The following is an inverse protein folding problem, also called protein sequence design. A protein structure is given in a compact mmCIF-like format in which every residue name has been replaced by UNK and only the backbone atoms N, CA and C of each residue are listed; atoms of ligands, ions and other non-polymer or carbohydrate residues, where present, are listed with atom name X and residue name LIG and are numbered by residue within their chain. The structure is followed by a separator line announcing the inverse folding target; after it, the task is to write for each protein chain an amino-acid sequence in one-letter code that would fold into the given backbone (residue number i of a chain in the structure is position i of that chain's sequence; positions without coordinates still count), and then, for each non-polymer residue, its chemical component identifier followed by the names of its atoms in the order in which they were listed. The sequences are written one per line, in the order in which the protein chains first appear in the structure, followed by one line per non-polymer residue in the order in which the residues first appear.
data_IF_531136967370
#
_entry.id   IF_531136967370
#
_cell.length_a   1.000
_cell.length_b   1.000
_cell.length_c   1.000
_cell.angle_alpha   90.00
_cell.angle_beta   90.00
_cell.angle_gamma   90.00
#
_symmetry.space_group_name_H-M   'P 1'
#
loop_
_entity.id
_entity.type
_entity.pdbx_description
1 polymer ?
#
# COMPACT_ATOMS: atom_id res chain seq x y z
N UNK A 1 -2.86 3.40 7.72
CA UNK A 1 -4.06 3.12 8.32
C UNK A 1 -5.09 2.28 8.71
N UNK A 2 -4.23 1.72 9.69
CA UNK A 2 -4.82 0.12 9.94
C UNK A 2 -5.45 0.44 11.70
N UNK A 3 -6.33 -0.70 11.59
CA UNK A 3 -7.08 -1.14 13.04
C UNK A 3 -6.45 -2.05 13.84
N UNK A 4 -6.43 -1.72 15.31
CA UNK A 4 -6.02 -2.53 16.15
C UNK A 4 -6.06 -4.07 16.18
N UNK A 5 -5.09 -5.05 16.81
CA UNK A 5 -5.68 -6.63 16.91
C UNK A 5 -7.19 -6.53 17.57
N UNK A 6 -7.18 -6.12 18.47
CA UNK A 6 -8.76 -5.98 19.32
C UNK A 6 -10.32 -5.14 18.96
N UNK A 7 -9.87 -4.93 17.52
CA UNK A 7 -10.20 -3.72 17.39
C UNK A 7 -12.14 -4.36 17.05
N UNK A 8 -12.82 -3.96 17.71
CA UNK A 8 -14.64 -4.79 18.08
C UNK A 8 -14.00 -6.02 18.58
N UNK A 9 -13.69 -6.55 19.66
CA UNK A 9 -13.47 -7.62 19.97
C UNK A 9 -14.46 -7.93 20.95
N UNK A 10 -15.20 -8.70 21.28
CA UNK A 10 -15.69 -8.87 22.62
C UNK A 10 -15.28 -9.25 24.21
N UNK A 11 -13.49 -9.63 24.00
CA UNK A 11 -12.99 -9.61 24.96
C UNK A 11 -11.58 -9.32 24.40
N UNK A 12 -10.86 -8.02 25.18
CA UNK A 12 -9.57 -8.11 24.92
C UNK A 12 -8.81 -9.06 24.56
N UNK A 13 -9.19 -10.04 25.52
CA UNK A 13 -7.76 -11.10 25.00
C UNK A 13 -7.73 -11.95 24.11
N UNK A 14 -8.94 -12.03 23.20
CA UNK A 14 -9.43 -12.41 21.48
C UNK A 14 -9.14 -11.58 20.62
N UNK A 15 -8.08 -11.39 20.23
CA UNK A 15 -8.13 -10.47 18.51
C UNK A 15 -9.01 -10.77 17.81
N UNK A 16 -9.64 -10.08 17.39
CA UNK A 16 -9.95 -9.98 15.85
C UNK A 16 -9.40 -9.97 14.84
N UNK A 17 -7.94 -8.98 14.78
CA UNK A 17 -7.55 -9.78 13.53
C UNK A 17 -6.18 -10.24 13.93
N UNK A 18 -5.61 -10.96 13.32
CA UNK A 18 -3.98 -11.85 13.48
C UNK A 18 -3.48 -11.53 12.43
N UNK A 19 -1.69 -11.14 12.42
CA UNK A 19 -0.95 -10.75 11.18
C UNK A 19 -0.97 -12.15 10.69
N UNK A 20 -1.04 -12.65 9.51
CA UNK A 20 -0.38 -14.26 9.01
C UNK A 20 0.92 -14.14 9.28
N UNK A 21 1.81 -13.12 9.22
CA UNK A 21 3.52 -13.55 9.35
C UNK A 21 3.66 -12.71 10.60
N UNK A 22 4.61 -13.43 11.21
CA UNK A 22 5.15 -12.64 12.13
C UNK A 22 4.70 -12.25 13.36
N UNK A 23 3.02 -13.05 14.12
CA UNK A 23 2.08 -12.28 14.61
C UNK A 23 2.71 -11.30 15.89
N UNK A 24 3.83 -12.32 16.78
CA UNK A 24 4.66 -11.58 17.63
C UNK A 24 5.45 -9.91 17.35
N UNK A 25 5.36 -9.99 15.72
CA UNK A 25 6.32 -8.63 15.94
C UNK A 25 5.20 -7.73 15.39
N UNK A 26 4.38 -8.15 14.39
CA UNK A 26 3.18 -7.23 13.61
C UNK A 26 1.81 -7.01 14.53
N UNK A 27 1.38 -7.93 15.29
CA UNK A 27 0.46 -7.83 16.00
C UNK A 27 0.43 -5.98 16.95
N UNK A 28 1.71 -5.81 17.60
CA UNK A 28 1.83 -4.49 18.54
C UNK A 28 2.38 -3.02 17.13
N UNK A 29 2.06 -3.38 16.44
CA UNK A 29 2.65 -2.49 14.96
C UNK A 29 0.73 -2.20 14.75
N UNK A 30 0.03 -2.89 14.68
CA UNK A 30 -1.10 -2.79 14.35
C UNK A 30 -2.03 -1.62 15.55
N UNK A 31 -2.88 -0.65 14.92
CA UNK A 31 -3.63 0.53 15.42
C UNK A 31 -2.96 1.56 16.04
N UNK A 32 -1.67 1.31 15.63
CA UNK A 32 -1.34 2.84 16.21
C UNK A 32 -1.72 4.11 15.59
N UNK A 33 -1.49 5.12 16.22
CA UNK A 33 -2.24 6.23 16.33
C UNK A 33 -1.31 7.72 16.29
N UNK A 34 0.15 7.36 16.64
CA UNK A 34 0.83 8.32 17.21
C UNK A 34 1.04 8.96 16.06
N UNK A 35 1.56 8.73 14.86
CA UNK A 35 1.95 9.48 13.78
C UNK A 35 1.66 8.58 12.21
N UNK A 36 1.71 9.11 10.80
CA UNK A 36 1.60 8.63 10.03
C UNK A 36 2.75 7.86 9.72
N UNK A 37 2.37 6.17 9.21
CA UNK A 37 4.00 5.10 8.79
C UNK A 37 4.29 5.66 7.51
N UNK A 38 5.54 5.83 7.29
CA UNK A 38 6.70 6.23 6.58
C UNK A 38 5.57 5.43 4.84
N UNK A 39 5.53 4.00 5.23
CA UNK A 39 4.21 3.59 3.52
C UNK A 39 2.87 5.13 4.05
N UNK A 40 2.49 5.04 4.73
CA UNK A 40 1.22 5.87 4.46
C UNK A 40 1.53 7.47 4.07
N UNK A 41 2.97 8.04 4.66
CA UNK A 41 3.55 9.48 3.93
C UNK A 41 4.03 9.34 2.31
N UNK A 42 4.56 7.99 1.89
CA UNK A 42 5.07 8.08 0.58
C UNK A 42 3.38 7.67 -0.24
N UNK A 43 2.51 6.93 0.12
CA UNK A 43 1.49 6.99 -0.36
C UNK A 43 0.66 8.05 -0.54
N UNK A 44 0.99 9.42 0.13
CA UNK A 44 0.23 10.98 0.26
C UNK A 44 1.14 11.57 -0.70
N UNK A 45 2.44 11.67 -0.50
CA UNK A 45 3.18 12.45 -1.65
C UNK A 45 3.07 12.31 -3.11
N UNK A 46 2.75 10.51 -3.17
CA UNK A 46 2.25 9.80 -4.21
C UNK A 46 1.02 10.35 -4.89
N UNK A 47 0.27 10.69 -4.08
CA UNK A 47 -1.06 11.14 -4.52
C UNK A 47 -1.21 12.33 -4.85
N UNK A 48 -0.95 13.38 -4.08
CA UNK A 48 -1.08 14.70 -4.17
C UNK A 48 0.05 15.82 -4.11
N UNK A 49 1.64 14.91 -4.11
CA UNK A 49 2.64 15.86 -4.64
C UNK A 49 3.21 15.63 -5.46
N UNK A 50 2.97 15.66 -6.73
CA UNK A 50 3.00 14.79 -7.96
C UNK A 50 3.27 16.53 -9.55
N UNK A 51 4.62 15.55 -9.34
CA UNK A 51 4.61 16.63 -10.96
C UNK A 51 3.43 16.58 -11.74
N UNK A 52 3.45 17.46 -12.87
CA UNK A 52 2.15 17.17 -13.50
C UNK A 52 1.76 16.74 -14.52
N UNK A 53 3.06 16.10 -15.08
CA UNK A 53 3.26 15.41 -16.29
C UNK A 53 3.46 13.73 -16.18
N UNK A 54 3.41 13.81 -14.71
CA UNK A 54 3.27 12.07 -14.03
C UNK A 54 1.88 11.98 -13.91
N UNK A 55 1.19 10.76 -14.66
CA UNK A 55 -0.07 10.38 -14.41
C UNK A 55 0.06 8.66 -14.78
N UNK A 56 -1.19 8.04 -14.56
CA UNK A 56 -1.54 6.88 -15.06
C UNK A 56 -2.65 7.27 -16.16
N UNK A 57 -2.26 6.50 -17.49
CA UNK A 57 -3.09 6.62 -18.83
C UNK A 57 -4.26 5.64 -18.52
N UNK A 58 -4.21 4.73 -17.57
CA UNK A 58 -5.38 3.59 -17.01
C UNK A 58 -5.80 3.62 -15.83
N UNK A 59 -6.83 3.42 -15.46
CA UNK A 59 -7.53 3.40 -13.92
C UNK A 59 -7.31 1.76 -13.76
N UNK A 60 -6.80 0.77 -14.71
CA UNK A 60 -6.15 -0.19 -13.87
C UNK A 60 -4.91 -0.53 -13.30
N UNK A 61 -4.03 0.30 -14.00
CA UNK A 61 -2.11 0.64 -13.60
C UNK A 61 -2.08 0.62 -11.82
N UNK A 62 -3.15 0.51 -11.16
CA UNK A 62 -2.73 0.40 -9.59
C UNK A 62 -2.81 -0.81 -9.44
N UNK A 63 -4.05 -1.57 -10.21
CA UNK A 63 -4.41 -3.02 -9.96
C UNK A 63 -2.71 -3.46 -10.44
N UNK A 64 -2.46 -3.79 -11.81
CA UNK A 64 -1.38 -3.99 -12.49
C UNK A 64 -0.17 -4.15 -11.74
N UNK A 65 0.27 -2.91 -11.38
CA UNK A 65 1.57 -2.52 -10.78
C UNK A 65 1.31 -3.49 -9.22
N UNK A 66 0.05 -3.98 -8.45
CA UNK A 66 0.10 -4.66 -7.23
C UNK A 66 0.34 -6.06 -7.64
N UNK A 67 -0.24 -6.44 -9.10
CA UNK A 67 0.41 -7.67 -9.62
C UNK A 67 1.50 -8.09 -9.86
N UNK A 68 2.32 -6.92 -9.58
CA UNK A 68 4.06 -6.95 -10.25
C UNK A 68 4.31 -6.39 -11.72
N UNK A 69 2.93 -6.28 -12.67
CA UNK A 69 3.70 -5.98 -14.12
C UNK A 69 4.22 -5.09 -14.23
N UNK A 70 4.36 -4.21 -13.03
CA UNK A 70 5.95 -3.08 -13.47
C UNK A 70 7.11 -3.64 -13.24
N UNK A 71 7.23 -4.99 -12.89
CA UNK A 71 8.60 -5.72 -13.38
C UNK A 71 9.03 -6.65 -13.82
N UNK A 72 7.82 -7.64 -14.33
CA UNK A 72 7.71 -8.55 -15.34
C UNK A 72 7.26 -8.55 -16.39
N UNK A 73 7.92 -9.60 -17.41
CA UNK A 73 7.64 -9.16 -18.87
C UNK A 73 6.40 -10.92 -19.39
N UNK A 74 5.72 -9.70 -20.42
CA UNK A 74 6.13 -9.12 -21.17
C UNK A 74 5.42 -7.53 -20.46
N UNK A 75 4.70 -7.65 -19.40
CA UNK A 75 4.00 -6.34 -19.12
C UNK A 75 4.20 -5.57 -18.93
N UNK A 76 5.92 -5.36 -18.39
CA UNK A 76 6.99 -4.22 -18.20
C UNK A 76 7.02 -2.86 -19.17
N UNK A 77 7.47 -3.24 -20.12
CA UNK A 77 7.02 -2.06 -21.11
C UNK A 77 5.96 -1.76 -21.64
N UNK A 78 4.78 -2.08 -21.43
CA UNK A 78 3.59 -1.20 -21.58
C UNK A 78 3.39 -0.28 -20.35
N UNK A 79 3.36 -1.35 -19.09
CA UNK A 79 3.31 -0.56 -17.60
C UNK A 79 4.35 0.63 -17.44
N UNK A 80 6.01 0.45 -17.59
CA UNK A 80 6.82 1.73 -18.02
C UNK A 80 5.94 2.87 -18.84
N UNK A 81 5.51 2.84 -19.46
CA UNK A 81 5.03 4.12 -21.00
C UNK A 81 3.79 4.43 -20.12
N UNK A 82 3.18 3.43 -19.64
CA UNK A 82 1.34 4.07 -19.32
C UNK A 82 0.90 3.75 -18.00
N UNK A 83 1.88 3.85 -17.08
CA UNK A 83 1.46 3.62 -15.40
C UNK A 83 2.60 4.30 -14.69
N UNK A 84 2.95 5.17 -15.09
CA UNK A 84 4.56 5.69 -14.66
C UNK A 84 3.98 6.48 -13.00
N UNK A 85 2.70 6.36 -12.85
CA UNK A 85 2.42 6.61 -11.02
C UNK A 85 2.26 5.17 -10.67
N UNK A 86 1.46 4.15 -11.18
CA UNK A 86 1.86 2.99 -10.08
C UNK A 86 2.67 2.59 -9.90
N UNK A 87 3.61 2.41 -11.09
CA UNK A 87 5.14 1.80 -11.34
C UNK A 87 6.24 2.75 -11.05
N UNK A 88 5.81 3.87 -10.31
CA UNK A 88 7.24 4.71 -9.53
C UNK A 88 7.86 5.26 -11.15
N UNK A 89 7.58 5.54 -11.36
CA UNK A 89 8.62 6.23 -12.24
C UNK A 89 8.72 7.27 -12.50
N UNK A 90 7.65 8.05 -11.62
CA UNK A 90 7.78 9.66 -11.70
C UNK A 90 9.07 9.52 -10.16
#
# INVERSE_FOLDING_TARGET
MHYGASTASLNNQKPTMVPKIDPQINTPKMGQRQRLSVQDIELLNKMYCKQSDCFDTSVYCGVWALRGFCSVYPQYGWMQQNCLKSCNNC
#
